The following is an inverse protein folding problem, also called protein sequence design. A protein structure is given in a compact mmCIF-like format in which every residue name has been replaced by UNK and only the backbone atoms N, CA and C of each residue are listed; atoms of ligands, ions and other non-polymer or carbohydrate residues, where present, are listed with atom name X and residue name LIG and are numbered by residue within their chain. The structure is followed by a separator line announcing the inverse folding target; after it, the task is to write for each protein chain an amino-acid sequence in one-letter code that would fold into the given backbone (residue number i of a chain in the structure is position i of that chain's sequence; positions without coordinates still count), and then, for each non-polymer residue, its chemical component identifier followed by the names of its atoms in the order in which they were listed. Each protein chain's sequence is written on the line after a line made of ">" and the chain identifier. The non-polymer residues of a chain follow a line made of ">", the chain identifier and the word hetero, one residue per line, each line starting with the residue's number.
data_IF_992527032476
#
_entry.id   IF_992527032476
#
_cell.length_a   1.000
_cell.length_b   1.000
_cell.length_c   1.000
_cell.angle_alpha   90.00
_cell.angle_beta   90.00
_cell.angle_gamma   90.00
#
_symmetry.space_group_name_H-M   'P 1'
#
loop_
_entity.id
_entity.type
_entity.pdbx_description
1 polymer ?
#
# COMPACT_ATOMS: atom_id res chain seq x y z
N UNK A 1 -1.05 22.29 -11.07
CA UNK A 1 -1.12 21.72 -11.13
C UNK A 1 -0.45 20.97 -10.89
N UNK A 2 0.75 21.31 -10.56
CA UNK A 2 0.59 19.81 -11.03
C UNK A 2 -0.50 19.52 -10.49
N UNK A 3 -0.94 19.14 -10.72
CA UNK A 3 -1.67 18.89 -10.05
C UNK A 3 -0.99 17.25 -9.69
N UNK A 4 -0.81 17.05 -8.77
CA UNK A 4 -0.75 15.34 -8.17
C UNK A 4 -1.94 14.93 -8.62
N UNK A 5 -2.10 14.28 -9.66
CA UNK A 5 -3.48 12.90 -9.94
C UNK A 5 -3.21 11.53 -8.92
N UNK A 6 -2.29 11.58 -8.04
CA UNK A 6 -2.49 10.75 -7.48
C UNK A 6 -3.26 10.25 -6.80
N UNK A 7 -4.00 9.11 -6.54
CA UNK A 7 -5.14 8.86 -5.21
C UNK A 7 -4.29 8.03 -4.46
N UNK A 8 -3.16 7.65 -4.97
CA UNK A 8 -3.02 6.83 -3.23
C UNK A 8 -2.49 8.09 -1.79
N UNK A 9 -2.40 7.35 -0.59
CA UNK A 9 -2.13 8.42 0.71
C UNK A 9 -1.07 7.87 0.98
N UNK A 10 -0.16 9.75 1.36
CA UNK A 10 1.50 9.03 1.77
C UNK A 10 0.78 8.86 3.34
N UNK A 11 1.25 7.72 3.95
CA UNK A 11 0.97 7.39 5.49
C UNK A 11 2.45 7.69 5.86
N UNK A 12 2.17 7.89 7.25
CA UNK A 12 3.27 8.16 8.26
C UNK A 12 2.98 7.59 9.74
N UNK A 13 3.93 7.57 10.52
CA UNK A 13 3.07 7.23 12.14
C UNK A 13 2.02 7.83 12.68
N UNK A 14 2.26 9.66 12.23
CA UNK A 14 0.52 10.38 12.42
C UNK A 14 -0.92 9.79 11.77
N UNK A 15 -0.76 9.33 10.92
CA UNK A 15 -2.26 8.94 9.90
C UNK A 15 -1.88 7.33 9.92
N UNK A 16 -0.72 6.52 10.20
CA UNK A 16 -1.28 5.30 9.42
C UNK A 16 -2.52 4.33 10.01
N UNK A 17 -2.49 4.53 11.79
CA UNK A 17 -4.03 3.66 12.97
C UNK A 17 -5.23 4.33 12.05
N UNK A 18 -5.21 5.52 11.72
CA UNK A 18 -6.55 5.90 11.45
C UNK A 18 -6.64 5.95 9.74
N UNK A 19 -5.86 5.95 8.85
CA UNK A 19 -6.41 5.52 7.39
C UNK A 19 -6.27 3.80 7.17
N UNK A 20 -5.81 3.04 8.26
CA UNK A 20 -5.97 1.54 7.57
C UNK A 20 -7.36 1.30 8.30
N UNK A 21 -8.00 1.88 9.42
CA UNK A 21 -8.99 1.52 10.00
C UNK A 21 -10.40 1.73 8.79
N UNK A 22 -10.62 1.14 7.98
CA UNK A 22 -11.57 1.35 6.81
C UNK A 22 -12.33 0.33 6.99
N UNK A 23 -13.50 0.43 6.21
CA UNK A 23 -14.03 -0.53 5.99
C UNK A 23 -13.96 -0.99 4.26
N UNK A 24 -12.98 -0.31 3.82
CA UNK A 24 -12.92 -0.50 2.03
C UNK A 24 -11.23 -1.28 2.74
N UNK A 25 -11.10 -1.94 1.66
CA UNK A 25 -9.73 -2.59 2.43
C UNK A 25 -8.78 -1.75 1.64
N UNK A 26 -7.68 -1.73 2.41
CA UNK A 26 -6.70 -0.64 1.88
C UNK A 26 -5.22 -1.92 1.87
N UNK A 27 -4.40 -1.46 0.88
CA UNK A 27 -3.34 -1.89 0.09
C UNK A 27 -2.53 -1.17 0.79
N UNK A 28 -1.56 -1.20 1.37
CA UNK A 28 -0.42 -0.05 1.96
C UNK A 28 1.12 -0.98 1.19
N UNK A 29 1.72 -0.40 0.73
CA UNK A 29 3.32 -0.39 0.49
C UNK A 29 3.80 0.37 0.95
N UNK A 30 4.81 -0.76 1.45
CA UNK A 30 6.05 -0.47 1.73
C UNK A 30 7.04 -0.51 1.30
N UNK A 31 7.87 1.08 0.89
CA UNK A 31 8.54 1.31 -0.16
C UNK A 31 9.93 2.33 -0.06
N UNK A 32 10.95 2.24 -1.24
CA UNK A 32 11.99 3.13 -0.75
C UNK A 32 12.21 3.85 -2.41
N UNK A 33 12.79 5.21 -2.08
CA UNK A 33 13.44 5.55 -3.53
C UNK A 33 14.44 4.83 -3.76
N UNK A 34 15.40 4.05 -3.61
CA UNK A 34 16.51 3.29 -3.62
C UNK A 34 16.37 2.01 -4.12
N UNK A 35 14.82 1.80 -4.43
CA UNK A 35 14.56 0.02 -4.22
C UNK A 35 14.11 0.08 -5.66
N UNK A 36 14.70 -0.70 -6.38
CA UNK A 36 14.16 -0.62 -8.43
C UNK A 36 13.31 -1.59 -8.42
N UNK A 37 12.32 -2.59 -7.52
CA UNK A 37 11.09 -2.99 -7.74
C UNK A 37 10.19 -2.20 -7.33
N UNK A 38 10.49 -1.53 -6.41
CA UNK A 38 9.34 -0.91 -5.63
C UNK A 38 9.01 0.37 -6.76
N UNK A 39 9.94 0.74 -7.38
CA UNK A 39 9.35 1.92 -8.58
C UNK A 39 9.05 1.02 -9.96
N UNK A 40 9.04 -0.39 -10.10
CA UNK A 40 8.30 -1.03 -10.75
C UNK A 40 7.17 -1.48 -10.47
N UNK A 41 7.20 -1.45 -9.54
CA UNK A 41 5.37 -1.53 -9.04
C UNK A 41 4.59 -0.34 -8.62
N UNK A 42 5.05 0.79 -8.84
CA UNK A 42 4.82 1.90 -8.40
C UNK A 42 3.28 2.08 -9.49
N UNK A 43 3.61 2.36 -10.38
CA UNK A 43 2.20 2.47 -11.52
C UNK A 43 1.21 1.25 -11.70
N UNK A 44 1.50 0.28 -10.91
CA UNK A 44 0.79 -0.71 -10.81
C UNK A 44 -0.15 -0.27 -9.94
N UNK A 45 0.11 0.25 -8.83
CA UNK A 45 -0.43 0.99 -7.32
C UNK A 45 -1.29 2.07 -8.18
N UNK A 46 -0.29 2.93 -8.92
CA UNK A 46 -1.36 3.99 -9.53
C UNK A 46 -2.27 3.48 -9.95
N UNK A 47 -2.75 2.54 -10.94
CA UNK A 47 -3.65 2.08 -11.68
C UNK A 47 -4.47 1.92 -10.62
N UNK A 48 -4.68 0.90 -10.04
CA UNK A 48 -5.51 0.11 -8.79
C UNK A 48 -5.80 1.00 -8.13
N UNK A 49 -5.59 2.36 -7.99
CA UNK A 49 -6.34 3.34 -6.75
C UNK A 49 -7.21 4.81 -7.67
N UNK A 50 -6.74 4.56 -9.11
CA UNK A 50 -7.94 5.41 -10.26
C UNK A 50 -8.59 4.45 -9.89
N UNK A 51 -8.57 3.07 -10.98
CA UNK A 51 -9.52 2.23 -11.10
C UNK A 51 -10.48 1.40 -10.38
N UNK A 52 -10.05 2.03 -8.71
CA UNK A 52 -11.19 1.37 -7.59
C UNK A 52 -11.16 1.62 -6.66
N UNK A 53 -10.64 3.33 -7.09
CA UNK A 53 -11.08 4.20 -5.80
C UNK A 53 -12.60 4.37 -4.96
N UNK A 54 -13.66 3.34 -5.36
CA UNK A 54 -14.91 3.52 -5.15
C UNK A 54 -14.69 2.62 -3.92
N UNK A 55 -13.72 1.26 -4.43
CA UNK A 55 -14.01 0.21 -3.19
C UNK A 55 -12.81 0.04 -2.41
N UNK A 56 -11.54 0.29 -2.67
CA UNK A 56 -10.79 0.28 -2.10
C UNK A 56 -9.82 1.25 -1.70
N UNK A 57 -9.02 1.60 -1.39
CA UNK A 57 -8.03 2.58 -1.01
C UNK A 57 -6.19 2.15 -1.05
N UNK A 58 -5.35 3.00 -1.50
CA UNK A 58 -4.10 2.50 -1.79
C UNK A 58 -3.28 3.65 -1.24
N UNK A 59 -2.14 2.84 -0.38
CA UNK A 59 -1.72 4.24 0.23
C UNK A 59 -0.05 3.38 0.39
N UNK A 60 1.00 4.43 0.60
CA UNK A 60 2.35 3.83 1.00
C UNK A 60 3.23 5.00 1.89
N UNK A 61 4.18 3.98 2.66
CA UNK A 61 4.91 4.11 3.29
C UNK A 61 6.51 4.08 3.17
N UNK A 62 7.25 5.02 3.11
CA UNK A 62 8.57 5.44 2.70
C UNK A 62 9.19 4.77 4.22
N UNK A 63 9.61 3.31 3.97
CA UNK A 63 10.41 2.38 5.18
C UNK A 63 11.41 3.76 6.10
N UNK A 64 12.30 4.21 4.64
CA UNK A 64 13.12 5.00 5.28
C UNK A 64 13.13 6.30 6.16
N UNK A 65 11.58 6.74 6.14
CA UNK A 65 10.98 7.73 7.01
C UNK A 65 10.49 7.37 8.34
N UNK A 66 10.03 5.77 8.05
CA UNK A 66 9.08 5.33 8.64
C UNK A 66 9.64 3.90 9.33
N UNK A 67 10.38 3.92 10.03
CA UNK A 67 11.16 3.25 10.82
C UNK A 67 10.48 2.16 12.13
N UNK A 68 9.79 3.09 12.43
CA UNK A 68 9.09 2.26 13.35
C UNK A 68 7.92 1.70 13.20
N UNK A 69 7.55 2.41 11.91
CA UNK A 69 5.98 1.17 11.18
C UNK A 69 6.59 0.10 10.76
N UNK A 70 7.65 0.13 9.65
CA UNK A 70 8.46 -0.74 9.15
C UNK A 70 8.69 -1.77 10.38
N UNK A 71 9.35 -1.61 11.82
CA UNK A 71 9.91 -2.41 12.58
C UNK A 71 8.34 -3.33 13.09
N UNK A 72 7.03 -2.12 13.14
CA UNK A 72 6.11 -2.92 13.77
C UNK A 72 5.74 -4.21 12.84
N UNK A 73 5.68 -3.75 11.24
CA UNK A 73 5.06 -4.61 10.42
C UNK A 73 6.08 -5.71 10.12
N UNK A 74 7.35 -6.27 11.01
CA UNK A 74 8.24 -6.97 10.34
C UNK A 74 8.49 -6.76 9.02
N UNK A 75 9.15 -5.79 8.43
CA UNK A 75 9.26 -5.44 7.10
C UNK A 75 10.82 -5.90 6.74
N UNK A 76 11.07 -6.65 6.63
CA UNK A 76 12.43 -7.20 6.15
C UNK A 76 13.03 -6.94 4.46
N UNK A 77 11.53 -7.12 3.80
CA UNK A 77 12.29 -6.90 2.55
C UNK A 77 11.36 -6.08 1.73
N UNK A 78 11.51 -5.49 0.52
CA UNK A 78 10.37 -4.49 -0.23
C UNK A 78 10.72 -4.62 -1.59
N UNK A 79 10.06 -4.24 -2.33
CA UNK A 79 8.04 -3.73 -1.88
C UNK A 79 8.15 -4.92 -0.95
N UNK A 80 6.95 -4.73 0.25
CA UNK A 80 6.03 -5.17 0.95
C UNK A 80 5.08 -4.50 0.70
N UNK A 81 4.19 -5.52 0.38
CA UNK A 81 2.24 -5.33 0.28
C UNK A 81 1.47 -5.38 0.87
N UNK A 82 1.28 -4.72 1.80
CA UNK A 82 0.19 -5.43 3.35
C UNK A 82 -1.30 -4.74 3.13
N UNK A 83 -2.63 -5.87 3.46
CA UNK A 83 -3.83 -5.52 3.40
C UNK A 83 -4.49 -5.84 4.06
N UNK A 84 -5.04 -4.57 4.38
CA UNK A 84 -5.84 -4.23 5.50
C UNK A 84 -7.51 -4.32 5.71
N UNK A 85 -8.02 -4.34 6.34
CA UNK A 85 -9.61 -4.26 6.43
C UNK A 85 -10.17 -3.82 8.29
N UNK A 86 -10.64 -2.79 8.22
CA UNK A 86 -10.36 -2.33 9.75
C UNK A 86 -10.09 -2.60 10.29
N UNK A 87 -8.87 -2.22 10.02
CA UNK A 87 -7.77 -1.82 11.09
C UNK A 87 -6.80 -3.34 10.98
N UNK A 88 -7.42 -4.50 10.11
CA UNK A 88 -6.61 -5.73 11.11
C UNK A 88 -5.50 -6.27 9.35
N UNK A 89 -4.63 -6.74 9.71
CA UNK A 89 -3.73 -7.07 8.41
C UNK A 89 -4.54 -8.50 8.30
N UNK A 90 -4.94 -8.81 6.78
CA UNK A 90 -5.43 -9.41 6.26
C UNK A 90 -4.51 -10.56 5.29
N UNK A 91 -3.56 -9.67 4.73
CA UNK A 91 -3.21 -10.70 3.50
C UNK A 91 -1.25 -9.94 3.36
N UNK A 92 -0.57 -10.57 2.95
CA UNK A 92 0.78 -9.96 2.74
C UNK A 92 1.42 -10.62 1.20
N UNK A 93 1.62 -9.78 0.50
CA UNK A 93 3.09 -10.21 -0.58
C UNK A 93 4.35 -9.37 -0.43
N UNK A 94 5.50 -9.95 -0.18
CA UNK A 94 6.36 -9.25 -0.22
C UNK A 94 7.17 -9.63 -1.76
N UNK A 95 7.78 -8.37 -2.33
CA UNK A 95 8.11 -8.41 -3.52
C UNK A 95 7.32 -8.29 -4.92
N UNK A 96 7.86 -8.27 -5.77
CA UNK A 96 7.33 -8.26 -7.37
C UNK A 96 5.91 -9.14 -7.42
N UNK A 97 4.44 -8.66 -7.81
CA UNK A 97 3.62 -9.56 -8.01
C UNK A 97 2.64 -8.99 -9.32
N UNK A 98 1.69 -9.06 -9.76
CA UNK A 98 1.23 -8.76 -10.76
C UNK A 98 -0.18 -7.86 -10.26
N UNK A 99 -0.60 -7.00 -11.30
CA UNK A 99 -1.71 -6.13 -11.25
C UNK A 99 -3.11 -7.21 -10.89
N UNK A 100 -3.33 -8.22 -11.59
CA UNK A 100 -4.52 -9.07 -11.63
C UNK A 100 -4.31 -9.65 -9.97
N UNK A 101 -2.85 -10.20 -9.57
CA UNK A 101 -2.99 -10.88 -8.50
C UNK A 101 -2.90 -9.84 -6.99
N UNK A 102 -2.95 -8.14 -7.19
CA UNK A 102 -3.52 -7.54 -6.40
C UNK A 102 -4.97 -7.49 -6.14
N UNK A 103 -5.27 -7.09 -7.23
CA UNK A 103 -7.03 -7.19 -7.59
C UNK A 103 -7.84 -8.52 -6.75
N UNK A 104 -6.99 -9.51 -7.08
CA UNK A 104 -8.17 -10.30 -6.58
C UNK A 104 -7.62 -10.58 -5.21
N UNK A 105 -6.88 -10.23 -4.43
CA UNK A 105 -6.36 -9.96 -3.14
C UNK A 105 -7.46 -8.81 -2.41
N UNK A 106 -7.45 -7.80 -2.83
CA UNK A 106 -8.42 -7.04 -2.83
C UNK A 106 -9.72 -7.31 -2.93
N UNK A 107 -9.81 -7.73 -3.69
CA UNK A 107 -11.37 -8.20 -3.60
C UNK A 107 -12.16 -9.49 -2.90
N UNK A 108 -11.12 -10.52 -2.51
CA UNK A 108 -11.36 -11.19 -1.61
C UNK A 108 -11.99 -10.40 -0.19
N UNK A 109 -11.02 -9.22 -0.11
CA UNK A 109 -11.67 -8.83 1.46
C UNK A 109 -12.81 -7.75 0.93
N UNK A 110 -13.35 -8.26 0.39
CA UNK A 110 -14.75 -6.55 0.13
C UNK A 110 -15.77 -7.50 0.75
#
# INVERSE_FOLDING_TARGET
>A
MATDNSTTIKLDESNFDREINSEKPVLVDFWAEWCGPCKLIAPLLDEIAREKADAVKVAKVNVDENQSLSFKYNIRAIPSLLFFKNGQLRDQVTGMTSKKDLISRLEALV
#
